data_IF_911761431340
#
_entry.id   IF_911761431340
#
_cell.length_a   1.000
_cell.length_b   1.000
_cell.length_c   1.000
_cell.angle_alpha   90.00
_cell.angle_beta   90.00
_cell.angle_gamma   90.00
#
_symmetry.space_group_name_H-M   'P 1'
#
loop_
_entity.id
_entity.type
_entity.pdbx_description
1 polymer ?
#
# COMPACT_ATOMS: atom_id res chain seq x y z
N UNK A 1 -6.02 -38.83 10.45
CA UNK A 1 -6.58 -37.35 9.50
C UNK A 1 -6.13 -37.97 8.18
N UNK A 2 -7.01 -37.81 7.18
CA UNK A 2 -6.56 -38.46 5.67
C UNK A 2 -6.33 -37.26 5.10
N UNK A 3 -4.97 -36.86 4.62
CA UNK A 3 -4.37 -35.76 3.95
C UNK A 3 -4.92 -36.43 2.31
N UNK A 4 -5.67 -35.10 2.03
CA UNK A 4 -6.17 -35.52 0.59
C UNK A 4 -5.08 -34.17 -0.22
N UNK A 5 -4.52 -34.68 -1.30
CA UNK A 5 -3.42 -34.12 -1.82
C UNK A 5 -4.37 -33.10 -2.45
N UNK A 6 -3.29 -31.93 -3.05
CA UNK A 6 -4.16 -30.65 -3.53
C UNK A 6 -4.36 -31.46 -5.33
N UNK A 7 -5.77 -31.14 -6.14
CA UNK A 7 -5.80 -31.11 -7.49
C UNK A 7 -5.32 -30.29 -7.61
N UNK A 8 -5.52 -30.11 -9.47
CA UNK A 8 -5.36 -29.37 -10.00
C UNK A 8 -5.24 -27.54 -10.28
N UNK A 9 -6.27 -27.64 -9.93
CA UNK A 9 -7.27 -25.78 -9.57
C UNK A 9 -6.64 -25.83 -7.95
N UNK A 10 -6.67 -26.32 -7.28
CA UNK A 10 -6.27 -26.47 -5.70
C UNK A 10 -4.66 -26.11 -6.10
N UNK A 11 -3.59 -26.50 -6.73
CA UNK A 11 -2.18 -26.36 -6.66
C UNK A 11 -1.94 -24.80 -7.38
N UNK A 12 -3.39 -24.20 -7.93
CA UNK A 12 -2.64 -22.83 -8.28
C UNK A 12 -3.37 -21.69 -7.29
N UNK A 13 -4.88 -22.04 -6.87
CA UNK A 13 -5.53 -21.03 -6.21
C UNK A 13 -4.79 -20.75 -4.69
N UNK A 14 -3.76 -22.32 -4.03
CA UNK A 14 -3.69 -21.96 -3.02
C UNK A 14 -2.71 -21.26 -2.83
N UNK A 15 -1.21 -21.09 -4.06
CA UNK A 15 -0.14 -20.37 -4.17
C UNK A 15 -0.41 -19.13 -4.34
N UNK A 16 -1.94 -18.55 -5.11
CA UNK A 16 -2.56 -17.44 -5.45
C UNK A 16 -2.44 -16.99 -4.13
N UNK A 17 -3.58 -17.52 -3.07
CA UNK A 17 -3.78 -16.86 -1.98
C UNK A 17 -2.96 -16.32 -1.12
N UNK A 18 -1.94 -17.34 -0.75
CA UNK A 18 -0.54 -17.45 -0.18
C UNK A 18 0.42 -15.89 -0.79
N UNK A 19 0.00 -15.76 -1.81
CA UNK A 19 1.07 -14.52 -2.28
C UNK A 19 0.00 -13.65 -2.15
N UNK A 20 -1.07 -13.30 -2.42
CA UNK A 20 -1.98 -12.07 -2.17
C UNK A 20 -1.91 -11.85 -0.92
N UNK A 21 -2.32 -12.89 0.41
CA UNK A 21 -1.94 -12.09 1.88
C UNK A 21 -0.38 -11.68 1.94
N UNK A 22 0.92 -12.26 1.27
CA UNK A 22 2.13 -11.62 1.74
C UNK A 22 2.53 -10.29 1.41
N UNK A 23 1.77 -9.92 -0.10
CA UNK A 23 1.80 -9.06 -0.30
C UNK A 23 0.72 -7.64 0.02
N UNK A 24 -0.54 -8.35 -0.49
CA UNK A 24 -1.71 -7.41 0.12
C UNK A 24 -1.50 -7.19 1.80
N UNK A 25 -1.66 -8.14 2.36
CA UNK A 25 -2.03 -7.99 4.28
C UNK A 25 -0.40 -7.54 4.98
N UNK A 26 0.45 -8.39 4.28
CA UNK A 26 1.74 -8.19 5.08
C UNK A 26 3.10 -7.12 4.44
N UNK A 27 3.27 -6.95 3.23
CA UNK A 27 4.11 -6.55 3.16
C UNK A 27 3.68 -5.04 2.82
N UNK A 28 2.08 -4.33 1.95
CA UNK A 28 1.59 -3.34 1.82
C UNK A 28 1.56 -2.46 3.23
N UNK A 29 0.85 -2.96 4.16
CA UNK A 29 0.67 -2.82 5.89
C UNK A 29 2.32 -1.97 6.45
N UNK A 30 3.34 -3.08 6.24
CA UNK A 30 4.53 -2.96 6.81
C UNK A 30 5.13 -1.95 5.80
N UNK A 31 5.43 -1.71 4.30
CA UNK A 31 6.10 -0.19 3.98
C UNK A 31 4.77 0.93 4.00
N UNK A 32 3.68 0.99 4.77
CA UNK A 32 2.78 2.15 5.01
C UNK A 32 3.24 2.73 6.58
N UNK A 33 3.53 1.74 7.22
CA UNK A 33 3.65 1.69 8.66
C UNK A 33 5.54 2.00 9.01
N UNK A 34 6.10 1.31 8.03
CA UNK A 34 7.33 2.23 7.47
C UNK A 34 7.89 3.47 7.53
N UNK A 35 6.77 4.19 6.16
CA UNK A 35 7.12 5.12 5.81
C UNK A 35 6.47 6.53 7.06
N UNK A 36 5.22 5.90 7.84
CA UNK A 36 5.04 6.79 8.47
C UNK A 36 5.99 6.53 10.07
N UNK A 37 6.24 5.97 10.84
CA UNK A 37 7.02 5.76 11.76
C UNK A 37 8.59 6.19 11.51
N UNK A 38 8.92 6.12 10.36
CA UNK A 38 10.64 6.88 9.84
C UNK A 38 10.55 8.11 9.36
N UNK A 39 9.58 8.51 8.34
CA UNK A 39 9.46 9.74 7.82
C UNK A 39 9.91 10.75 8.43
N UNK A 40 9.66 11.14 10.10
CA UNK A 40 10.18 11.85 10.92
C UNK A 40 11.90 11.70 11.82
N UNK A 41 12.27 10.60 11.24
CA UNK A 41 13.44 9.98 12.21
C UNK A 41 14.49 9.65 11.32
N UNK A 42 14.39 9.16 10.23
CA UNK A 42 15.57 9.17 9.15
C UNK A 42 15.17 9.64 7.32
N UNK A 43 16.26 10.23 6.78
CA UNK A 43 15.69 10.58 5.23
C UNK A 43 15.76 9.23 4.42
N UNK A 44 16.49 8.00 4.79
CA UNK A 44 15.93 6.63 4.24
C UNK A 44 14.74 6.07 4.15
N UNK A 45 13.89 6.42 4.80
CA UNK A 45 12.39 6.10 4.72
C UNK A 45 11.86 6.00 3.71
N UNK A 46 11.87 7.25 2.61
CA UNK A 46 11.13 6.81 1.25
C UNK A 46 11.89 5.60 0.63
N UNK A 47 13.40 5.74 0.61
CA UNK A 47 13.95 3.79 0.04
C UNK A 47 13.67 3.26 0.38
N UNK A 48 13.17 2.70 1.98
CA UNK A 48 12.73 1.97 2.73
C UNK A 48 11.06 1.54 2.37
N UNK A 49 10.68 2.47 2.32
CA UNK A 49 9.30 2.25 1.82
C UNK A 49 8.84 2.29 0.08
N UNK A 50 9.70 2.80 -0.45
CA UNK A 50 9.54 2.27 -2.24
C UNK A 50 9.95 0.63 -2.43
N UNK A 51 11.34 0.12 -1.41
CA UNK A 51 11.65 -1.21 -1.35
C UNK A 51 10.65 -1.98 -0.89
N UNK A 52 9.64 -1.45 -0.08
CA UNK A 52 8.59 -2.65 0.42
C UNK A 52 7.79 -2.62 -0.29
N UNK A 53 7.23 -1.75 -1.27
CA UNK A 53 5.86 -1.65 -1.94
C UNK A 53 6.01 -2.13 -3.07
N UNK A 54 7.16 -1.14 -3.87
CA UNK A 54 7.56 -1.41 -5.44
C UNK A 54 8.22 -3.09 -5.83
N UNK A 55 9.57 -3.21 -5.15
CA UNK A 55 10.44 -4.36 -5.20
C UNK A 55 10.17 -5.26 -4.42
N UNK A 56 9.62 -5.66 -3.61
CA UNK A 56 9.35 -6.39 -2.73
C UNK A 56 7.64 -6.97 -3.23
N UNK A 57 6.86 -6.11 -2.58
CA UNK A 57 5.62 -5.82 -2.42
C UNK A 57 4.64 -6.65 -4.39
N UNK A 58 5.49 -5.25 -5.08
CA UNK A 58 5.30 -5.92 -6.42
C UNK A 58 5.09 -7.40 -7.05
N UNK A 59 6.50 -7.29 -7.49
CA UNK A 59 6.46 -9.13 -8.07
C UNK A 59 5.71 -10.31 -7.20
N UNK A 60 5.35 -9.89 -6.24
CA UNK A 60 4.44 -11.50 -5.13
C UNK A 60 3.29 -11.05 -5.53
N UNK A 61 3.00 -9.90 -5.58
CA UNK A 61 1.15 -9.09 -5.96
C UNK A 61 0.58 -9.61 -7.68
N UNK A 62 1.29 -9.52 -8.17
CA UNK A 62 1.73 -9.61 -9.70
C UNK A 62 1.83 -11.44 -9.70
N UNK A 63 2.63 -11.65 -9.47
CA UNK A 63 2.76 -13.61 -9.34
C UNK A 63 1.05 -13.88 -8.53
N UNK A 64 0.88 -13.84 -7.67
CA UNK A 64 -0.29 -13.85 -6.77
C UNK A 64 -1.39 -13.65 -7.69
N UNK A 65 -2.06 -12.50 -8.21
CA UNK A 65 -2.97 -12.25 -9.32
C UNK A 65 -2.69 -12.72 -10.59
N UNK A 66 -1.73 -13.30 -11.25
CA UNK A 66 -1.02 -14.24 -12.18
C UNK A 66 -1.88 -15.37 -12.18
N UNK A 67 -1.81 -16.03 -10.69
CA UNK A 67 -1.74 -17.58 -10.51
C UNK A 67 -3.24 -17.41 -10.74
N UNK A 68 -4.36 -15.83 -9.72
CA UNK A 68 -5.85 -16.07 -9.57
C UNK A 68 -6.64 -16.17 -11.41
N UNK A 69 -5.67 -15.54 -12.22
CA UNK A 69 -6.01 -15.42 -13.57
C UNK A 69 -5.95 -16.63 -14.28
N UNK A 70 -4.79 -17.58 -13.75
CA UNK A 70 -4.94 -19.14 -14.10
C UNK A 70 -5.73 -19.57 -13.62
N UNK A 71 -5.93 -19.45 -12.19
CA UNK A 71 -7.77 -20.59 -11.55
C UNK A 71 -8.50 -20.28 -12.78
N UNK A 72 -8.96 -18.99 -12.73
CA UNK A 72 -10.49 -18.81 -13.47
C UNK A 72 -10.45 -19.69 -14.80
N UNK A 73 -9.23 -19.28 -15.46
CA UNK A 73 -9.09 -20.22 -16.96
C UNK A 73 -9.06 -22.11 -16.94
N UNK A 74 -8.34 -22.40 -15.30
CA UNK A 74 -8.83 -23.60 -15.27
C UNK A 74 -10.03 -24.12 -14.47
N UNK A 75 -10.76 -22.93 -14.19
CA UNK A 75 -12.05 -23.62 -13.73
C UNK A 75 -12.96 -22.95 -14.76
N UNK A 76 -12.63 -22.95 -15.94
CA UNK A 76 -13.75 -22.71 -16.80
C UNK A 76 -14.87 -21.08 -16.57
N UNK A 77 -15.21 -20.81 -15.56
CA UNK A 77 -15.78 -19.83 -14.99
C UNK A 77 -15.43 -18.44 -15.92
N UNK A 78 -16.07 -17.80 -16.13
CA UNK A 78 -16.12 -16.32 -16.61
C UNK A 78 -15.54 -15.41 -15.80
N UNK A 79 -14.38 -14.95 -16.50
CA UNK A 79 -13.90 -13.81 -16.04
C UNK A 79 -14.29 -12.67 -15.19
N UNK A 80 -13.99 -12.06 -14.20
CA UNK A 80 -14.75 -11.40 -13.40
C UNK A 80 -16.29 -11.84 -13.14
N UNK A 81 -16.89 -12.95 -13.32
CA UNK A 81 -17.90 -13.77 -12.74
C UNK A 81 -18.88 -12.76 -11.34
N UNK A 82 -17.72 -13.09 -10.24
CA UNK A 82 -18.65 -12.60 -9.17
C UNK A 82 -17.88 -11.31 -8.37
N UNK A 83 -17.97 -10.72 -7.22
CA UNK A 83 -17.49 -9.67 -6.74
C UNK A 83 -15.74 -9.94 -6.24
N UNK A 84 -15.23 -10.86 -5.97
CA UNK A 84 -14.01 -11.42 -5.62
C UNK A 84 -13.27 -11.02 -6.69
N UNK A 85 -13.50 -11.86 -7.66
CA UNK A 85 -12.46 -11.49 -9.26
C UNK A 85 -12.88 -10.24 -10.05
N UNK A 86 -13.95 -9.55 -9.35
CA UNK A 86 -14.33 -7.73 -10.30
C UNK A 86 -13.31 -7.21 -9.07
N UNK A 87 -13.48 -7.50 -7.80
CA UNK A 87 -12.89 -6.21 -6.68
C UNK A 87 -11.34 -6.56 -6.97
N UNK A 88 -10.67 -7.29 -6.80
CA UNK A 88 -9.71 -8.26 -7.45
C UNK A 88 -9.00 -7.66 -8.21
N UNK A 89 -9.24 -7.62 -9.41
CA UNK A 89 -8.94 -6.88 -10.71
C UNK A 89 -8.53 -5.63 -10.52
N UNK A 90 -9.84 -4.63 -9.58
CA UNK A 90 -10.26 -2.97 -9.60
C UNK A 90 -8.84 -2.63 -8.66
N UNK A 91 -8.71 -3.48 -7.39
CA UNK A 91 -7.21 -3.73 -6.68
C UNK A 91 -5.89 -3.61 -7.44
N UNK A 92 -6.23 -4.13 -7.61
CA UNK A 92 -4.42 -4.50 -8.60
C UNK A 92 -4.29 -3.39 -9.77
N UNK A 93 -5.48 -2.81 -10.59
CA UNK A 93 -5.19 -1.58 -10.99
C UNK A 93 -5.33 -0.33 -9.77
N UNK A 94 -5.43 -0.29 -9.06
CA UNK A 94 -5.75 0.60 -7.95
C UNK A 94 -4.03 0.52 -7.37
N UNK A 95 -3.17 -0.40 -6.59
CA UNK A 95 -2.18 -0.58 -6.76
C UNK A 95 -1.30 -0.44 -8.13
N UNK A 96 -1.65 -0.84 -9.38
CA UNK A 96 -0.34 0.19 -9.79
C UNK A 96 0.06 1.30 -10.16
N UNK A 97 -1.48 1.63 -9.80
CA UNK A 97 -2.10 3.20 -10.01
C UNK A 97 -1.33 4.11 -8.66
N UNK A 98 -0.89 3.08 -7.72
CA UNK A 98 -0.28 3.73 -6.24
C UNK A 98 0.66 3.71 -6.64
N UNK A 99 1.95 2.69 -7.10
CA UNK A 99 3.02 2.81 -7.18
C UNK A 99 3.57 3.93 -8.45
N UNK A 100 2.73 3.83 -9.36
CA UNK A 100 3.03 4.72 -10.39
C UNK A 100 3.05 6.23 -9.86
N UNK A 101 1.95 6.47 -9.51
CA UNK A 101 1.54 8.28 -9.03
C UNK A 101 2.48 8.25 -7.57
N UNK A 102 2.68 7.31 -6.89
CA UNK A 102 4.32 7.41 -5.64
C UNK A 102 5.31 7.65 -6.74
N UNK A 103 5.37 7.02 -7.10
CA UNK A 103 6.85 7.23 -8.16
C UNK A 103 6.80 8.86 -8.92
N UNK A 104 5.74 9.19 -9.77
CA UNK A 104 5.25 10.34 -10.13
C UNK A 104 5.58 11.35 -9.30
N UNK A 105 4.79 11.55 -7.99
CA UNK A 105 5.16 12.39 -6.99
C UNK A 105 5.92 12.84 -6.14
N UNK A 106 7.06 11.68 -6.15
CA UNK A 106 7.93 11.97 -5.71
C UNK A 106 9.67 12.40 -7.05
N UNK A 107 8.68 12.02 -8.27
CA UNK A 107 9.90 12.72 -9.58
C UNK A 107 9.65 14.13 -10.05
N UNK A 108 8.54 14.41 -10.06
CA UNK A 108 7.34 15.35 -10.31
C UNK A 108 7.29 16.36 -9.32
N UNK A 109 7.65 17.29 -9.11
CA UNK A 109 7.03 18.60 -8.41
C UNK A 109 5.87 19.22 -8.79
N UNK A 110 4.79 19.37 -8.88
CA UNK A 110 3.62 19.74 -9.40
C UNK A 110 3.45 20.76 -8.27
N UNK A 111 3.92 21.79 -7.68
CA UNK A 111 3.16 22.74 -6.71
C UNK A 111 2.06 23.92 -6.75
N UNK A 112 1.16 23.70 -7.89
CA UNK A 112 0.37 23.93 -7.91
C UNK A 112 -0.99 24.24 -7.15
N UNK A 113 -0.59 23.06 -6.22
CA UNK A 113 -2.05 23.76 -5.08
C UNK A 113 -0.80 22.92 -3.75
N UNK A 114 -1.14 23.27 -2.91
CA UNK A 114 -0.81 23.07 -1.96
C UNK A 114 -1.62 23.33 -0.73
N UNK A 115 -1.61 22.08 0.51
CA UNK A 115 -2.79 22.16 1.65
C UNK A 115 -1.79 22.49 2.95
N UNK A 116 -1.48 22.99 3.45
CA UNK A 116 -0.97 23.13 5.07
C UNK A 116 0.89 22.71 4.61
N UNK A 117 1.22 23.35 3.39
CA UNK A 117 2.58 23.67 2.93
C UNK A 117 3.36 22.25 2.17
N UNK A 118 2.00 21.62 1.99
CA UNK A 118 2.42 20.36 1.19
C UNK A 118 1.28 20.16 -0.07
N UNK A 119 2.14 19.20 -1.08
CA UNK A 119 0.99 19.55 -2.28
C UNK A 119 -0.50 18.42 -2.63
N UNK A 120 -1.08 18.48 -2.80
CA UNK A 120 -2.51 17.78 -2.76
C UNK A 120 -2.24 16.25 -2.85
N UNK A 121 -1.61 15.99 -3.68
CA UNK A 121 -0.99 15.50 -4.25
C UNK A 121 -0.30 14.25 -3.19
N UNK A 122 0.21 14.17 -2.20
CA UNK A 122 0.70 13.75 -0.90
C UNK A 122 -0.12 13.20 -0.08
N UNK A 123 -1.41 13.92 0.23
CA UNK A 123 -2.59 13.81 0.90
C UNK A 123 -3.45 12.63 0.21
N UNK A 124 -3.66 13.12 -1.54
CA UNK A 124 -4.33 11.82 -1.88
C UNK A 124 -3.61 10.42 -2.19
N UNK A 125 -2.06 10.58 -2.17
CA UNK A 125 -1.21 9.25 -2.26
C UNK A 125 -1.86 8.66 -1.11
N UNK A 126 -1.53 9.28 0.26
CA UNK A 126 -1.42 8.44 1.93
C UNK A 126 -3.22 7.72 1.79
N UNK A 127 -4.02 8.71 1.37
CA UNK A 127 -5.55 8.30 1.41
C UNK A 127 -5.50 7.20 0.69
N UNK A 128 -5.29 7.30 -0.69
CA UNK A 128 -5.42 5.88 -1.70
C UNK A 128 -5.32 4.27 -0.89
N UNK A 129 -3.60 4.69 -1.10
CA UNK A 129 -2.77 3.51 0.23
C UNK A 129 -3.71 2.69 1.38
N UNK A 130 -3.90 3.94 1.47
CA UNK A 130 -5.03 3.53 3.04
C UNK A 130 -6.33 2.75 2.22
N UNK A 131 -6.93 3.38 1.86
CA UNK A 131 -8.00 2.60 1.12
C UNK A 131 -7.75 0.95 -0.08
N UNK A 132 -6.76 1.43 -0.64
CA UNK A 132 -5.94 0.11 -0.66
C UNK A 132 -5.89 -0.84 -0.01
N UNK A 133 -5.08 -0.74 1.16
CA UNK A 133 -5.24 -1.84 2.44
C UNK A 133 -6.65 -2.49 2.97
N UNK A 134 -7.27 -1.22 3.11
CA UNK A 134 -9.05 -1.87 3.89
C UNK A 134 -9.42 -2.53 2.45
N UNK A 135 -9.16 -1.97 1.55
CA UNK A 135 -10.32 -3.36 0.21
C UNK A 135 -9.40 -4.36 0.54
N UNK A 136 -8.25 -4.66 0.18
CA UNK A 136 -7.36 -6.02 0.18
C UNK A 136 -7.57 -6.97 1.80
N UNK A 137 -8.03 -6.17 2.81
CA UNK A 137 -8.68 -7.13 3.82
C UNK A 137 -9.68 -7.77 3.93
N UNK A 138 -10.81 -6.92 2.96
CA UNK A 138 -11.96 -7.28 2.49
C UNK A 138 -12.03 -8.45 1.77
N UNK A 139 -10.78 -7.71 0.70
CA UNK A 139 -10.62 -8.86 -0.40
C UNK A 139 -10.47 -9.91 -0.20
N UNK A 140 -9.72 -10.19 0.24
CA UNK A 140 -8.79 -11.13 1.54
C UNK A 140 -10.13 -12.13 2.31
N UNK A 141 -11.17 -11.41 2.65
CA UNK A 141 -11.79 -12.43 3.59
C UNK A 141 -12.99 -12.73 2.30
N UNK A 142 -13.79 -12.05 1.14
CA UNK A 142 -14.17 -12.46 0.78
C UNK A 142 -13.57 -14.06 -0.23
N UNK A 143 -12.15 -14.10 -0.62
CA UNK A 143 -11.56 -15.43 -1.03
C UNK A 143 -11.61 -16.35 -0.11
N UNK A 144 -11.22 -16.47 1.42
CA UNK A 144 -10.94 -17.62 2.05
C UNK A 144 -12.85 -17.91 2.75
N UNK A 145 -13.77 -17.17 2.43
CA UNK A 145 -15.23 -16.85 3.31
C UNK A 145 -15.66 -17.66 2.28
N UNK A 146 -15.64 -17.02 0.99
CA UNK A 146 -16.64 -17.38 -0.24
C UNK A 146 -16.11 -18.28 -0.77
N UNK A 147 -14.94 -17.75 -2.16
CA UNK A 147 -14.60 -18.14 -3.03
C UNK A 147 -14.07 -19.52 -2.70
N UNK A 148 -13.22 -19.58 -1.61
CA UNK A 148 -12.60 -21.18 -1.44
C UNK A 148 -13.85 -22.23 -1.10
N UNK A 149 -14.87 -22.12 -0.32
CA UNK A 149 -15.78 -22.35 -0.26
C UNK A 149 -16.55 -22.99 -1.72
N UNK A 150 -17.04 -22.19 -2.56
CA UNK A 150 -17.76 -21.89 -3.58
C UNK A 150 -16.81 -23.09 -5.24
N UNK A 151 -15.45 -22.87 -4.82
CA UNK A 151 -14.63 -22.98 -5.93
C UNK A 151 -14.25 -24.40 -5.85
N UNK A 152 -13.77 -25.05 -4.41
CA UNK A 152 -13.22 -25.99 -3.97
C UNK A 152 -14.14 -27.18 -3.06
N UNK A 153 -15.28 -26.61 -2.78
CA UNK A 153 -16.20 -27.44 -2.11
C UNK A 153 -15.70 -28.14 -0.32
N UNK A 154 -14.53 -27.51 -0.18
CA UNK A 154 -13.49 -27.46 0.70
C UNK A 154 -14.44 -27.01 1.96
N UNK A 155 -14.51 -27.90 3.27
CA UNK A 155 -14.00 -27.12 4.90
C UNK A 155 -13.34 -27.77 5.15
N UNK A 156 -12.28 -28.24 5.05
CA UNK A 156 -11.08 -28.88 5.60
C UNK A 156 -10.17 -27.91 5.82
N UNK A 157 -9.89 -26.89 5.80
CA UNK A 157 -9.12 -25.65 6.10
C UNK A 157 -9.93 -25.16 7.51
N UNK A 158 -9.43 -24.57 8.66
CA UNK A 158 -9.75 -23.88 9.48
C UNK A 158 -9.50 -22.68 9.26
N UNK A 159 -11.00 -22.45 8.87
CA UNK A 159 -11.87 -21.24 7.96
C UNK A 159 -11.98 -20.45 9.70
N UNK A 160 -12.41 -21.15 10.95
CA UNK A 160 -11.90 -20.46 11.83
C UNK A 160 -10.71 -19.63 12.27
N UNK A 161 -10.14 -20.61 12.38
CA UNK A 161 -8.11 -20.17 12.56
C UNK A 161 -7.90 -18.79 11.27
N UNK A 162 -8.28 -19.02 10.15
CA UNK A 162 -8.03 -17.97 9.57
C UNK A 162 -8.67 -16.60 9.61
N UNK A 163 -10.47 -16.77 10.33
CA UNK A 163 -11.43 -15.75 10.40
C UNK A 163 -10.22 -14.88 11.54
N UNK A 164 -10.02 -16.09 12.67
CA UNK A 164 -9.47 -14.70 13.92
C UNK A 164 -8.20 -14.53 13.59
N UNK A 165 -6.97 -15.22 12.58
CA UNK A 165 -6.01 -14.28 12.34
C UNK A 165 -6.43 -12.90 11.73
N UNK A 166 -7.35 -13.07 10.52
CA UNK A 166 -8.12 -11.59 9.66
C UNK A 166 -8.20 -10.99 10.57
N UNK A 167 -9.10 -11.19 11.87
CA UNK A 167 -9.76 -9.98 12.91
C UNK A 167 -8.38 -9.53 13.92
N UNK A 168 -7.86 -10.29 14.16
CA UNK A 168 -6.09 -9.78 14.83
C UNK A 168 -5.58 -8.55 13.93
N UNK A 169 -5.44 -8.84 12.57
CA UNK A 169 -4.66 -7.98 11.54
C UNK A 169 -5.61 -7.29 10.84
N UNK A 170 -7.04 -7.04 10.86
CA UNK A 170 -7.58 -5.68 10.67
C UNK A 170 -8.15 -4.74 11.86
N UNK A 171 -7.56 -5.61 12.89
CA UNK A 171 -7.21 -4.66 14.03
C UNK A 171 -6.19 -3.52 14.61
N UNK A 172 -4.75 -4.81 14.62
CA UNK A 172 -3.65 -4.36 15.16
C UNK A 172 -2.85 -3.60 14.06
N UNK A 173 -3.26 -3.71 12.69
CA UNK A 173 -2.17 -2.99 11.91
C UNK A 173 -3.20 -1.87 11.95
N UNK A 174 -4.02 -1.23 11.80
CA UNK A 174 -4.48 0.53 11.77
C UNK A 174 -3.98 0.70 13.29
N UNK A 175 -4.53 0.30 14.21
CA UNK A 175 -3.88 0.58 15.60
C UNK A 175 -2.52 0.76 15.87
N UNK A 176 -1.73 0.06 15.06
CA UNK A 176 -0.25 -0.15 14.73
C UNK A 176 0.15 1.57 14.43
N UNK A 177 -0.86 1.73 12.86
CA UNK A 177 -0.54 2.90 12.26
C UNK A 177 -1.29 4.30 12.66
N UNK A 178 -2.25 4.12 13.25
CA UNK A 178 -2.75 5.01 13.74
C UNK A 178 -2.22 5.74 14.97
N UNK A 179 -1.78 5.37 15.87
CA UNK A 179 -0.45 5.49 16.70
C UNK A 179 0.68 6.27 16.50
N UNK A 180 1.23 5.47 15.14
CA UNK A 180 2.11 7.05 14.40
C UNK A 180 1.65 7.89 14.43
N UNK A 181 0.02 8.29 13.82
CA UNK A 181 -0.03 9.78 13.78
C UNK A 181 0.05 10.62 14.93
N UNK A 182 0.85 9.70 15.92
CA UNK A 182 1.28 11.16 17.30
C UNK A 182 2.51 11.79 16.72
N UNK A 183 3.35 11.38 15.77
CA UNK A 183 4.13 11.34 15.20
C UNK A 183 4.24 13.03 14.06
N UNK A 184 3.06 13.33 13.82
CA UNK A 184 2.36 13.90 13.25
C UNK A 184 3.30 15.61 13.11
N UNK A 185 3.05 16.25 14.89
CA UNK A 185 3.28 17.32 15.13
C UNK A 185 5.01 17.50 14.62
N UNK A 186 5.78 16.39 15.09
CA UNK A 186 7.19 16.46 14.60
C UNK A 186 7.47 16.29 13.31
N UNK A 187 6.86 15.70 12.29
CA UNK A 187 6.90 15.94 11.03
C UNK A 187 6.67 17.39 10.26
N UNK A 188 5.37 17.86 10.89
CA UNK A 188 5.06 19.23 10.53
C UNK A 188 6.07 20.12 10.78
N UNK A 189 6.57 19.67 11.85
CA UNK A 189 7.32 21.28 12.62
C UNK A 189 9.24 21.04 11.53
N UNK A 190 9.12 19.79 11.17
CA UNK A 190 10.82 19.75 10.25
C UNK A 190 10.31 20.31 8.84
N UNK A 191 9.07 20.12 8.48
CA UNK A 191 8.73 20.17 6.97
C UNK A 191 8.53 22.08 7.26
N UNK A 192 7.91 22.55 7.93
CA UNK A 192 8.54 23.61 7.75
C UNK A 192 9.48 24.68 7.91
N UNK A 193 10.63 24.17 9.14
CA UNK A 193 12.07 24.76 9.33
C UNK A 193 12.77 23.76 7.81
N UNK A 194 12.22 23.45 6.80
CA UNK A 194 12.83 22.88 6.10
C UNK A 194 12.57 23.84 4.66
N UNK A 195 11.37 24.42 4.59
CA UNK A 195 10.60 25.08 3.92
C UNK A 195 11.27 26.65 4.27
N UNK A 196 11.80 27.00 5.55
CA UNK A 196 11.74 28.43 5.92
C UNK A 196 13.90 28.66 5.84
N UNK A 197 14.40 27.19 5.81
CA UNK A 197 16.33 27.66 4.78
C UNK A 197 16.05 27.48 3.45
N UNK A 198 14.85 26.85 2.60
CA UNK A 198 15.06 27.25 1.60
C UNK A 198 14.15 28.53 0.98
N UNK A 199 14.39 29.46 1.84
CA UNK A 199 13.83 30.99 1.22
C UNK A 199 15.71 31.61 0.81
N UNK A 200 15.65 32.32 -0.21
CA UNK A 200 16.87 33.23 -0.47
C UNK A 200 16.31 34.26 1.05
N UNK A 201 17.66 34.59 1.62
CA UNK A 201 18.17 35.80 2.46
C UNK A 201 17.81 37.11 1.26
N UNK A 202 16.58 37.44 1.73
CA UNK A 202 16.38 38.80 1.14
C UNK A 202 17.47 39.62 1.12
N UNK A 203 18.04 40.19 -0.25
CA UNK A 203 19.14 41.29 -0.23
C UNK A 203 20.10 41.50 0.79
N UNK A 204 20.95 40.88 1.26
CA UNK A 204 22.86 41.46 1.72
C UNK A 204 23.07 42.34 0.64
N UNK A 205 22.35 42.59 -0.87
CA UNK A 205 22.40 43.57 -1.85
C UNK A 205 22.29 44.87 -1.88
N UNK A 206 21.65 45.30 -1.02
CA UNK A 206 21.04 46.99 -0.70
C UNK A 206 22.07 47.50 -0.02
N UNK A 207 23.43 47.16 0.54
CA UNK A 207 23.84 48.10 1.02
C UNK A 207 25.53 48.64 0.63
N UNK A 208 25.47 48.49 -0.63
CA UNK A 208 26.94 48.59 -1.14
C UNK A 208 26.58 49.61 -1.84
N UNK A 209 25.64 50.07 -2.41
CA UNK A 209 24.96 51.18 -3.52
C UNK A 209 24.85 52.48 -3.15
N UNK A 210 24.66 52.46 -1.27
CA UNK A 210 24.57 54.02 -1.07
C UNK A 210 26.21 54.53 -0.65
N UNK A 211 27.18 53.63 -0.70
CA UNK A 211 28.62 54.33 -0.42
C UNK A 211 29.54 55.64 -1.49
N UNK A 212 29.14 55.22 -2.84
CA UNK A 212 29.67 55.63 -3.70
C UNK A 212 29.30 57.10 -4.35
N UNK A 213 28.50 57.94 -3.45
CA UNK A 213 28.35 59.17 -3.83
C UNK A 213 29.19 60.05 -3.47
N UNK A 214 30.57 60.45 -4.27
CA UNK A 214 31.29 61.48 -3.82
C UNK A 214 32.04 61.65 -5.08
#
# INVERSE_FOLDING_TARGET
>A
MVHIPLIGFEKTIVPHAICCVIGFLGLLPAGAITARYTRSVTPLWFRAHWLIQAVLAGPIIIAGVSLGAHAVKQSGTPPLADTHKKLGIALFVLYLAQVAGGLFVHFVKVRTFTIIGRSLQNYLHAFMGLLIIALAFYQARLGFRVEWITQTGRTDINLHAAEVVWIVWVIIIPVIYFTGLLLLRRQYMQERAALDKSQPIPDAENKVEATNGH
#
